data_IF_542834902623
#
_entry.id   IF_542834902623
#
_cell.length_a   1.000
_cell.length_b   1.000
_cell.length_c   1.000
_cell.angle_alpha   90.00
_cell.angle_beta   90.00
_cell.angle_gamma   90.00
#
_symmetry.space_group_name_H-M   'P 1'
#
loop_
_entity.id
_entity.type
_entity.pdbx_description
1 polymer ?
#
# COMPACT_ATOMS: atom_id res chain seq x y z
N UNK A 1 7.96 16.90 -10.25
CA UNK A 1 7.69 15.68 -9.63
C UNK A 1 8.82 15.71 -8.66
N UNK A 2 8.47 15.23 -6.70
CA UNK A 2 10.16 15.60 -6.11
C UNK A 2 10.73 14.34 -6.01
N UNK A 3 10.31 13.18 -6.94
CA UNK A 3 10.56 12.13 -6.80
C UNK A 3 12.03 11.67 -7.79
N UNK A 4 11.80 12.74 -8.64
CA UNK A 4 13.16 12.84 -9.85
C UNK A 4 14.72 13.06 -9.58
N UNK A 5 14.85 13.75 -8.01
CA UNK A 5 15.57 14.18 -7.69
C UNK A 5 16.50 13.49 -6.36
N UNK A 6 16.00 12.21 -6.13
CA UNK A 6 16.31 11.63 -5.07
C UNK A 6 16.34 10.11 -5.68
N UNK A 7 17.05 9.50 -6.29
CA UNK A 7 16.80 8.16 -6.56
C UNK A 7 17.42 7.03 -6.31
N UNK A 8 19.18 7.29 -5.49
CA UNK A 8 19.35 6.31 -5.22
C UNK A 8 19.58 5.96 -3.59
N UNK A 9 19.12 7.28 -2.72
CA UNK A 9 18.91 6.66 -1.30
C UNK A 9 17.64 6.92 -0.82
N UNK A 10 16.94 7.40 -1.52
CA UNK A 10 15.19 7.51 -1.39
C UNK A 10 14.12 6.56 -0.71
N UNK A 11 13.80 6.41 0.50
CA UNK A 11 12.96 5.06 0.88
C UNK A 11 11.92 4.88 0.28
N UNK A 12 11.53 5.35 -0.62
CA UNK A 12 10.43 5.27 -1.66
C UNK A 12 10.71 5.09 -3.25
N UNK A 13 11.79 6.26 -3.48
CA UNK A 13 12.13 6.14 -5.06
C UNK A 13 13.07 4.85 -5.29
N UNK A 14 13.78 4.73 -4.50
CA UNK A 14 15.05 3.44 -4.99
C UNK A 14 14.09 2.44 -4.72
N UNK A 15 13.25 2.05 -4.69
CA UNK A 15 11.73 1.14 -4.93
C UNK A 15 11.68 0.86 -6.34
N UNK A 16 11.77 1.87 -7.30
CA UNK A 16 10.99 2.86 -8.36
C UNK A 16 12.04 2.50 -10.08
N UNK A 17 13.24 1.83 -9.31
CA UNK A 17 14.13 1.70 -10.24
C UNK A 17 14.44 0.09 -10.56
N UNK A 18 15.32 -0.16 -11.64
CA UNK A 18 16.14 -1.58 -11.75
C UNK A 18 17.32 -1.48 -10.00
N UNK A 19 17.37 -2.78 -9.82
CA UNK A 19 17.08 -4.23 -9.95
C UNK A 19 15.31 -3.91 -9.22
N UNK A 20 15.46 -3.22 -8.39
CA UNK A 20 14.03 -3.33 -7.54
C UNK A 20 12.52 -3.23 -8.00
N UNK A 21 12.48 -2.37 -9.10
CA UNK A 21 11.04 -2.85 -9.52
C UNK A 21 10.65 -4.00 -9.75
N UNK A 22 11.50 -4.76 -10.07
CA UNK A 22 10.25 -5.88 -10.52
C UNK A 22 9.93 -6.61 -9.59
N UNK A 23 10.76 -7.08 -8.18
CA UNK A 23 10.04 -7.65 -6.88
C UNK A 23 9.28 -6.75 -6.68
N UNK A 24 8.94 -5.23 -6.52
CA UNK A 24 8.11 -4.24 -6.19
C UNK A 24 6.73 -4.30 -6.71
N UNK A 25 6.54 -4.72 -8.37
CA UNK A 25 5.16 -4.68 -8.83
C UNK A 25 5.00 -5.78 -8.47
N UNK A 26 5.67 -7.15 -7.86
CA UNK A 26 5.43 -8.48 -7.73
C UNK A 26 4.28 -8.49 -6.37
N UNK A 27 5.11 -6.92 -5.60
CA UNK A 27 4.66 -7.31 -4.16
C UNK A 27 3.12 -6.64 -4.14
N UNK A 28 2.89 -5.68 -5.15
CA UNK A 28 1.49 -4.99 -5.42
C UNK A 28 0.42 -5.77 -6.39
N UNK A 29 0.90 -6.60 -6.89
CA UNK A 29 0.08 -7.74 -7.32
C UNK A 29 -0.51 -8.81 -6.69
N UNK A 30 0.33 -9.19 -5.16
CA UNK A 30 0.15 -9.95 -4.29
C UNK A 30 -1.13 -9.23 -3.36
N UNK A 31 -0.52 -7.86 -3.23
CA UNK A 31 -1.62 -7.25 -2.26
C UNK A 31 -2.88 -6.82 -2.76
N UNK A 32 -2.13 -6.76 -4.40
CA UNK A 32 -3.89 -6.99 -5.03
C UNK A 32 -4.64 -7.64 -4.88
N UNK A 33 -4.34 -9.09 -5.20
CA UNK A 33 -5.04 -10.08 -5.12
C UNK A 33 -5.55 -10.61 -3.32
N UNK A 34 -4.89 -10.07 -2.44
CA UNK A 34 -5.70 -9.95 -1.42
C UNK A 34 -7.09 -8.88 -1.02
N UNK A 35 -7.18 -7.88 -1.98
CA UNK A 35 -7.97 -6.49 -1.86
C UNK A 35 -9.16 -7.16 -2.69
N UNK A 36 -9.01 -7.78 -3.94
CA UNK A 36 -9.97 -7.87 -4.69
C UNK A 36 -11.32 -8.53 -4.25
N UNK A 37 -11.03 -9.70 -3.77
CA UNK A 37 -12.46 -11.00 -3.47
C UNK A 37 -13.13 -9.58 -2.22
N UNK A 38 -13.13 -8.83 -1.61
CA UNK A 38 -13.80 -8.04 -0.77
C UNK A 38 -13.89 -6.90 -1.70
N UNK A 39 -13.55 -6.53 -3.09
CA UNK A 39 -14.28 -5.69 -4.05
C UNK A 39 -13.19 -4.19 -3.76
N UNK A 40 -12.59 -4.59 -3.41
CA UNK A 40 -11.80 -3.28 -3.24
C UNK A 40 -10.27 -3.07 -3.83
N UNK A 41 -9.69 -2.14 -3.82
CA UNK A 41 -8.45 -2.28 -4.54
C UNK A 41 -7.19 -2.17 -3.51
N UNK A 42 -5.99 -2.18 -4.22
CA UNK A 42 -4.53 -2.25 -3.51
C UNK A 42 -4.45 -0.62 -2.62
N UNK A 43 -4.77 0.61 -3.05
CA UNK A 43 -4.64 1.89 -2.47
C UNK A 43 -6.16 1.97 -1.49
N UNK A 44 -6.94 1.39 -1.72
CA UNK A 44 -7.89 1.16 -0.44
C UNK A 44 -7.42 0.11 0.63
N UNK A 45 -6.88 -1.17 0.55
CA UNK A 45 -5.91 -1.73 0.85
C UNK A 45 -5.05 -1.13 1.97
N UNK A 46 -4.14 -0.47 1.54
CA UNK A 46 -3.12 0.04 2.40
C UNK A 46 -4.03 1.08 3.30
N UNK A 47 -4.77 2.05 3.04
CA UNK A 47 -5.97 3.12 3.84
C UNK A 47 -6.18 2.26 5.05
N UNK A 48 -7.05 1.29 4.66
CA UNK A 48 -7.99 0.75 5.48
C UNK A 48 -6.99 -0.66 6.92
N UNK A 49 -5.52 -1.36 6.18
CA UNK A 49 -4.93 -1.69 7.03
C UNK A 49 -4.02 -0.80 8.06
N UNK A 50 -3.92 0.74 7.55
CA UNK A 50 -3.52 2.15 8.24
C UNK A 50 -4.35 2.20 9.18
N UNK A 51 -5.22 2.44 8.99
CA UNK A 51 -6.73 2.59 9.90
C UNK A 51 -7.05 1.48 11.18
N UNK A 52 -6.48 0.13 10.60
CA UNK A 52 -6.66 -1.15 11.34
C UNK A 52 -5.72 -0.73 12.50
N UNK A 53 -4.76 -0.55 12.35
CA UNK A 53 -3.25 -0.44 13.54
C UNK A 53 -3.87 0.22 14.58
N UNK A 54 -3.64 -0.11 15.80
CA UNK A 54 -3.98 0.46 17.09
C UNK A 54 -3.77 1.77 17.71
N UNK A 55 -2.54 2.09 17.03
CA UNK A 55 -1.06 2.71 17.33
C UNK A 55 -1.49 3.77 16.93
N UNK A 56 -2.32 4.00 15.30
CA UNK A 56 -2.39 5.08 14.48
C UNK A 56 -3.80 5.34 14.46
N UNK A 57 -3.85 6.94 14.86
CA UNK A 57 -5.02 7.84 15.23
C UNK A 57 -5.91 8.69 13.91
N UNK A 58 -5.05 8.36 12.89
CA UNK A 58 -5.51 8.78 11.78
C UNK A 58 -4.99 8.43 10.47
N UNK A 59 -5.17 8.38 9.34
CA UNK A 59 -4.75 8.51 8.24
C UNK A 59 -4.31 9.45 7.03
N UNK A 60 -3.21 10.20 6.83
CA UNK A 60 -3.68 11.20 6.01
C UNK A 60 -3.41 10.80 4.38
N UNK A 61 -4.04 11.17 3.28
CA UNK A 61 -4.48 10.72 1.90
C UNK A 61 -4.82 12.18 1.54
N UNK A 62 -4.22 12.20 0.48
CA UNK A 62 -3.51 13.07 -0.54
C UNK A 62 -5.04 12.86 -1.83
N UNK A 63 -5.56 14.09 -1.92
CA UNK A 63 -6.33 14.01 -3.39
C UNK A 63 -6.46 14.93 -4.68
N UNK A 64 -6.73 14.83 -5.48
CA UNK A 64 -6.81 15.65 -6.48
C UNK A 64 -7.34 16.26 -6.98
N UNK A 65 -8.77 15.08 -7.25
CA UNK A 65 -10.45 15.72 -7.34
C UNK A 65 -11.11 14.83 -6.59
N UNK A 66 -12.36 15.61 -6.62
CA UNK A 66 -12.95 14.80 -5.78
C UNK A 66 -13.42 13.49 -5.59
N UNK A 67 -13.84 12.92 -6.99
CA UNK A 67 -13.93 10.89 -6.66
C UNK A 67 -13.11 10.58 -5.94
N UNK A 68 -11.46 11.16 -5.26
CA UNK A 68 -10.70 10.11 -4.65
C UNK A 68 -10.99 10.34 -3.30
N UNK A 69 -11.99 11.71 -3.30
CA UNK A 69 -11.90 11.13 -1.55
C UNK A 69 -13.30 10.10 -1.28
N UNK A 70 -13.79 9.98 -2.16
CA UNK A 70 -14.90 9.16 -2.52
C UNK A 70 -14.08 7.06 -2.61
N UNK A 71 -13.58 7.39 -3.13
CA UNK A 71 -11.94 5.98 -2.49
C UNK A 71 -11.79 5.67 -1.53
N UNK A 72 -11.48 6.76 -1.19
CA UNK A 72 -10.87 7.26 0.65
C UNK A 72 -11.76 6.79 1.62
N UNK A 73 -13.47 7.01 1.51
CA UNK A 73 -14.33 6.76 2.49
C UNK A 73 -14.50 5.80 2.29
N UNK A 74 -14.62 4.63 0.96
CA UNK A 74 -14.83 3.29 1.00
C UNK A 74 -13.39 2.38 1.53
N UNK A 75 -12.31 2.96 1.78
CA UNK A 75 -11.29 2.32 2.45
C UNK A 75 -11.73 2.34 4.12
N UNK A 76 -11.82 3.57 4.55
CA UNK A 76 -12.18 3.96 5.95
C UNK A 76 -13.21 3.23 6.18
N UNK A 77 -14.47 2.87 5.69
CA UNK A 77 -15.28 1.97 6.05
C UNK A 77 -14.89 0.53 5.67
N UNK A 78 -13.99 0.10 5.34
CA UNK A 78 -13.94 -1.08 4.98
C UNK A 78 -13.48 -2.07 6.67
N UNK A 79 -14.48 -3.01 7.16
CA UNK A 79 -13.84 -3.52 8.10
C UNK A 79 -12.73 -4.79 7.80
N UNK A 80 -11.74 -3.99 7.23
CA UNK A 80 -10.10 -5.30 6.79
C UNK A 80 -10.09 -6.74 7.85
N UNK A 81 -10.21 -7.40 7.47
CA UNK A 81 -10.50 -8.68 8.98
C UNK A 81 -8.95 -9.25 9.36
N UNK A 82 -8.51 -9.72 9.99
CA UNK A 82 -7.20 -10.01 10.71
C UNK A 82 -6.65 -10.88 9.68
N UNK A 83 -7.30 -12.08 9.03
CA UNK A 83 -6.64 -12.36 8.01
C UNK A 83 -5.78 -12.10 6.90
N UNK A 84 -6.80 -11.02 6.44
CA UNK A 84 -6.24 -10.02 5.29
C UNK A 84 -5.23 -9.05 5.91
N UNK A 85 -5.18 -8.16 7.10
CA UNK A 85 -4.15 -7.23 7.78
C UNK A 85 -2.64 -8.30 7.82
N UNK A 86 -2.97 -9.38 7.92
CA UNK A 86 -1.79 -10.52 8.68
C UNK A 86 -1.06 -10.59 7.10
N UNK A 87 -1.98 -11.15 5.84
CA UNK A 87 -1.45 -11.41 4.61
C UNK A 87 -0.81 -10.46 3.75
N UNK A 88 -1.32 -9.31 4.38
CA UNK A 88 -0.56 -7.84 3.45
C UNK A 88 0.71 -7.63 4.67
N UNK A 89 0.90 -7.76 5.67
CA UNK A 89 2.01 -7.91 6.47
C UNK A 89 3.35 -8.94 6.04
N UNK A 90 2.65 -10.08 5.60
CA UNK A 90 3.62 -10.92 5.38
C UNK A 90 4.47 -10.90 4.15
N UNK A 91 3.12 -10.47 3.25
CA UNK A 91 3.45 -10.15 1.72
C UNK A 91 5.16 -8.56 1.49
N UNK A 92 4.62 -7.95 2.56
CA UNK A 92 5.77 -6.64 2.85
C UNK A 92 6.91 -7.03 3.18
N UNK A 93 6.57 -8.11 4.92
CA UNK A 93 7.87 -8.47 4.78
C UNK A 93 9.05 -9.15 4.37
N UNK A 94 7.99 -10.04 3.25
CA UNK A 94 8.70 -10.81 2.21
C UNK A 94 9.34 -10.17 1.25
N UNK A 95 8.54 -8.98 0.88
CA UNK A 95 9.50 -7.88 -0.10
C UNK A 95 10.81 -7.41 0.39
N UNK A 96 10.50 -6.72 1.56
CA UNK A 96 11.36 -6.42 2.17
C UNK A 96 12.99 -7.55 2.68
N UNK A 97 12.54 -8.33 2.96
CA UNK A 97 13.67 -9.79 2.77
C UNK A 97 14.49 -9.62 1.12
N UNK A 98 13.77 -9.52 0.56
CA UNK A 98 14.19 -9.59 -0.99
C UNK A 98 14.75 -8.96 -1.60
N UNK A 99 14.60 -7.37 -0.60
CA UNK A 99 15.68 -6.50 -1.58
C UNK A 99 16.68 -6.06 -0.57
N UNK A 100 16.93 -6.66 0.34
CA UNK A 100 18.13 -6.16 1.12
C UNK A 100 19.24 -6.73 0.64
#
# INVERSE_FOLDING_TARGET
>A
DWRRHKQEDHPVASLLGPPKLEPFLQLVDQLTAIAEPSGHTVSQLAVAWTLRRPEITSAIVGARRRGQIAETIRAAEWPLGQAEQDAAAAAVDAFHQGID
#
